data_IF_846877633869
#
_entry.id   IF_846877633869
#
_cell.length_a   1.000
_cell.length_b   1.000
_cell.length_c   1.000
_cell.angle_alpha   90.00
_cell.angle_beta   90.00
_cell.angle_gamma   90.00
#
_symmetry.space_group_name_H-M   'P 1'
#
loop_
_entity.id
_entity.type
_entity.pdbx_description
1 polymer ?
#
# COMPACT_ATOMS: atom_id res chain seq x y z
N UNK A 1 -23.24 -43.60 -55.67
CA UNK A 1 -22.11 -44.52 -55.46
C UNK A 1 -21.49 -44.07 -54.58
N UNK A 2 -21.32 -45.32 -53.52
CA UNK A 2 -20.70 -45.04 -52.06
C UNK A 2 -21.61 -44.31 -51.45
N UNK A 3 -21.78 -44.69 -50.01
CA UNK A 3 -21.60 -45.64 -49.06
C UNK A 3 -21.31 -45.28 -47.54
N UNK A 4 -21.79 -46.13 -46.72
CA UNK A 4 -21.87 -45.88 -45.42
C UNK A 4 -22.78 -45.71 -45.12
N UNK A 5 -23.80 -46.26 -44.15
CA UNK A 5 -23.73 -47.47 -43.37
C UNK A 5 -24.53 -47.74 -42.37
N UNK A 6 -25.28 -47.46 -41.20
CA UNK A 6 -25.70 -48.23 -39.97
C UNK A 6 -24.87 -47.80 -38.90
N UNK A 7 -25.72 -48.05 -37.25
CA UNK A 7 -26.91 -48.50 -36.74
C UNK A 7 -26.75 -48.05 -35.31
N UNK A 8 -28.32 -47.48 -34.66
CA UNK A 8 -29.51 -47.56 -34.48
C UNK A 8 -29.65 -48.69 -32.95
N UNK A 9 -30.52 -48.65 -31.90
CA UNK A 9 -31.08 -48.74 -30.28
C UNK A 9 -29.81 -47.96 -29.41
N UNK A 10 -30.97 -47.20 -28.68
CA UNK A 10 -32.16 -47.25 -27.88
C UNK A 10 -32.16 -48.16 -27.08
N UNK A 11 -32.78 -47.41 -25.52
CA UNK A 11 -33.37 -48.13 -24.76
C UNK A 11 -32.28 -48.95 -23.44
N UNK A 12 -32.25 -49.05 -22.19
CA UNK A 12 -33.19 -48.27 -21.29
C UNK A 12 -33.95 -49.32 -20.16
N UNK A 13 -33.35 -49.16 -18.79
CA UNK A 13 -34.42 -49.11 -17.97
C UNK A 13 -33.87 -49.30 -16.39
N UNK A 14 -34.85 -49.17 -15.31
CA UNK A 14 -34.91 -49.47 -13.87
C UNK A 14 -34.00 -49.38 -12.60
N UNK A 15 -34.39 -49.89 -11.77
CA UNK A 15 -33.92 -49.17 -10.10
C UNK A 15 -34.24 -50.34 -9.28
N UNK A 16 -33.28 -50.77 -8.67
CA UNK A 16 -34.02 -51.63 -7.22
C UNK A 16 -32.83 -50.86 -5.56
N UNK A 17 -33.52 -51.18 -4.29
CA UNK A 17 -32.98 -50.33 -3.22
C UNK A 17 -33.02 -51.68 -1.95
N UNK A 18 -31.73 -51.91 -1.61
CA UNK A 18 -31.88 -52.64 0.18
C UNK A 18 -30.39 -51.77 0.64
N UNK A 19 -30.34 -51.75 1.86
CA UNK A 19 -30.43 -51.51 2.94
C UNK A 19 -30.65 -52.81 3.45
N UNK A 20 -29.76 -53.17 5.05
CA UNK A 20 -29.74 -53.74 6.42
C UNK A 20 -28.67 -53.65 6.44
N UNK A 21 -28.04 -54.07 7.85
CA UNK A 21 -28.50 -53.33 9.22
C UNK A 21 -27.49 -54.28 10.17
N UNK A 22 -27.66 -53.38 11.63
CA UNK A 22 -27.24 -53.88 12.81
C UNK A 22 -26.02 -55.10 12.80
N UNK A 23 -25.96 -55.27 14.27
CA UNK A 23 -26.51 -54.93 15.93
C UNK A 23 -25.40 -55.02 17.00
N UNK A 24 -25.42 -54.10 17.96
CA UNK A 24 -24.77 -54.46 19.57
C UNK A 24 -23.37 -54.28 19.62
N UNK A 25 -23.15 -53.91 20.81
CA UNK A 25 -23.99 -54.31 22.59
C UNK A 25 -23.18 -53.49 23.64
N UNK A 26 -24.04 -52.81 24.62
CA UNK A 26 -23.53 -52.41 25.92
C UNK A 26 -22.41 -53.03 26.50
N UNK A 27 -21.21 -52.86 27.73
CA UNK A 27 -21.90 -52.82 28.89
C UNK A 27 -21.72 -51.65 30.09
N UNK A 28 -22.25 -51.74 31.05
CA UNK A 28 -21.99 -50.27 31.98
C UNK A 28 -21.58 -51.04 33.63
N UNK A 29 -20.73 -50.09 33.70
CA UNK A 29 -20.85 -49.72 36.23
C UNK A 29 -20.56 -47.95 36.01
N UNK A 30 -21.15 -47.68 37.09
CA UNK A 30 -21.30 -47.89 38.53
C UNK A 30 -19.73 -47.42 39.09
N UNK A 31 -19.14 -46.35 39.95
CA UNK A 31 -19.81 -46.06 41.08
C UNK A 31 -19.05 -45.04 41.90
N UNK A 32 -18.97 -43.99 43.12
CA UNK A 32 -20.25 -43.64 43.67
C UNK A 32 -20.21 -42.22 43.42
N UNK A 33 -21.39 -41.08 44.38
CA UNK A 33 -21.57 -40.04 44.83
C UNK A 33 -20.88 -39.62 45.94
N UNK A 34 -20.68 -38.42 45.76
CA UNK A 34 -20.60 -37.25 47.13
C UNK A 34 -20.86 -36.24 47.08
N UNK A 35 -21.40 -35.30 47.37
CA UNK A 35 -22.16 -34.04 47.37
C UNK A 35 -21.56 -32.37 48.12
N UNK A 36 -22.26 -31.88 48.11
CA UNK A 36 -21.70 -29.87 48.62
C UNK A 36 -20.88 -29.44 48.17
N UNK A 37 -21.17 -28.05 47.90
CA UNK A 37 -22.37 -27.20 47.87
C UNK A 37 -22.29 -26.35 47.22
N UNK A 38 -24.06 -25.20 47.16
CA UNK A 38 -24.43 -24.52 46.72
C UNK A 38 -24.10 -23.20 46.88
N UNK A 39 -24.13 -21.82 46.52
CA UNK A 39 -25.07 -21.29 45.58
C UNK A 39 -24.30 -20.24 44.82
N UNK A 40 -25.49 -19.74 43.61
CA UNK A 40 -26.07 -18.40 42.76
C UNK A 40 -25.12 -17.38 43.33
N UNK A 41 -24.37 -16.29 42.29
CA UNK A 41 -25.80 -15.86 41.45
C UNK A 41 -25.33 -15.48 39.68
N UNK A 42 -26.33 -16.17 38.91
CA UNK A 42 -25.86 -15.58 37.65
C UNK A 42 -26.64 -14.23 36.96
N UNK A 43 -25.26 -13.24 37.36
CA UNK A 43 -25.63 -12.21 36.61
C UNK A 43 -25.16 -11.76 35.26
N UNK A 44 -25.74 -11.35 34.26
CA UNK A 44 -25.56 -11.19 33.02
C UNK A 44 -23.95 -9.88 33.31
N UNK A 45 -22.68 -10.63 32.55
CA UNK A 45 -21.93 -9.52 31.87
C UNK A 45 -22.35 -9.38 30.15
N UNK A 46 -22.29 -7.82 30.38
CA UNK A 46 -22.52 -7.37 28.58
C UNK A 46 -20.99 -7.51 27.94
N UNK A 47 -20.93 -8.32 26.77
CA UNK A 47 -20.04 -8.17 25.57
C UNK A 47 -19.56 -6.66 25.40
N UNK A 48 -18.78 -6.03 26.16
CA UNK A 48 -17.71 -4.96 25.55
C UNK A 48 -16.77 -5.31 24.53
N UNK A 49 -17.38 -5.30 23.65
CA UNK A 49 -16.14 -5.24 22.44
C UNK A 49 -15.09 -3.81 22.78
N UNK A 50 -14.06 -4.21 23.53
CA UNK A 50 -13.06 -4.05 23.11
C UNK A 50 -12.28 -4.01 21.67
N UNK A 51 -12.28 -2.45 21.61
CA UNK A 51 -11.27 -2.28 19.98
C UNK A 51 -10.02 -2.64 20.08
N UNK A 52 -9.59 -4.02 19.41
CA UNK A 52 -8.19 -3.73 18.89
C UNK A 52 -7.55 -2.78 18.40
N UNK A 53 -6.41 -2.20 18.77
CA UNK A 53 -5.65 -1.38 18.09
C UNK A 53 -5.37 -1.65 17.01
N UNK A 54 -5.26 -0.99 15.87
CA UNK A 54 -5.28 -1.74 14.57
C UNK A 54 -3.73 -0.96 14.39
N UNK A 55 -2.72 -1.58 14.07
CA UNK A 55 -1.24 -1.32 13.75
C UNK A 55 -1.32 -1.23 12.04
N UNK A 56 -0.74 -0.28 11.84
CA UNK A 56 -1.02 0.48 10.28
C UNK A 56 -0.21 -0.47 9.86
N UNK A 57 -0.03 -0.88 8.55
CA UNK A 57 0.40 -1.90 7.45
C UNK A 57 1.47 -0.50 6.74
N UNK A 58 2.66 -0.40 7.15
CA UNK A 58 3.43 -0.02 6.52
C UNK A 58 3.95 -0.24 5.12
N UNK A 59 3.47 0.26 4.17
CA UNK A 59 3.74 -0.36 2.32
C UNK A 59 5.22 -0.14 1.86
N UNK A 60 6.34 0.28 2.65
CA UNK A 60 7.33 1.20 2.45
C UNK A 60 8.52 -0.30 2.13
N UNK A 61 7.98 -1.01 2.12
CA UNK A 61 8.66 -2.37 1.81
C UNK A 61 8.99 -2.48 0.38
N UNK A 62 10.11 -2.10 -0.65
CA UNK A 62 10.64 -2.50 -1.32
C UNK A 62 11.82 -3.08 -1.69
N UNK A 63 12.32 -3.92 -0.97
CA UNK A 63 13.63 -4.51 -0.75
C UNK A 63 13.68 -5.21 -2.42
N UNK A 64 14.82 -4.66 -2.74
CA UNK A 64 15.15 -4.98 -4.24
C UNK A 64 15.58 -6.98 -4.45
N UNK A 65 14.38 -7.57 -4.88
CA UNK A 65 14.46 -9.25 -5.16
C UNK A 65 15.79 -9.24 -6.54
N UNK A 66 16.99 -9.96 -5.67
CA UNK A 66 17.89 -10.75 -6.15
C UNK A 66 17.86 -11.53 -7.92
N UNK A 67 17.00 -10.99 -8.46
CA UNK A 67 17.06 -11.95 -9.60
C UNK A 67 18.53 -11.58 -10.96
N UNK A 68 19.47 -12.49 -10.67
CA UNK A 68 20.15 -12.56 -11.99
C UNK A 68 20.12 -12.82 -13.52
N UNK A 69 20.42 -11.43 -13.58
CA UNK A 69 20.74 -11.28 -15.31
C UNK A 69 21.71 -10.75 -15.95
N UNK A 70 22.44 -11.82 -16.69
CA UNK A 70 23.58 -11.01 -17.25
C UNK A 70 23.10 -10.89 -18.64
N UNK A 71 22.74 -9.28 -18.66
CA UNK A 71 22.98 -7.73 -19.85
C UNK A 71 24.04 -7.35 -20.20
N UNK A 72 23.92 -7.27 -21.06
CA UNK A 72 24.92 -6.62 -21.56
C UNK A 72 25.52 -5.31 -22.35
N UNK A 73 27.06 -5.02 -22.19
CA UNK A 73 26.99 -3.71 -22.25
C UNK A 73 26.67 -2.82 -24.20
N UNK A 74 25.69 -2.29 -23.61
CA UNK A 74 25.70 -0.57 -25.18
C UNK A 74 24.56 0.04 -23.91
N UNK A 75 25.16 1.36 -25.46
CA UNK A 75 23.72 2.77 -24.78
C UNK A 75 23.98 3.69 -23.79
N UNK A 76 24.85 3.58 -23.01
CA UNK A 76 24.96 4.06 -21.53
C UNK A 76 26.13 5.43 -22.62
N UNK A 77 26.18 5.86 -23.56
CA UNK A 77 26.63 6.85 -23.49
C UNK A 77 25.80 8.17 -24.94
N UNK A 78 24.20 7.82 -24.99
CA UNK A 78 23.31 8.62 -25.52
C UNK A 78 22.88 10.03 -24.36
N UNK A 79 22.55 9.39 -22.96
CA UNK A 79 21.74 10.01 -21.72
C UNK A 79 23.16 11.65 -21.56
N UNK A 80 24.02 11.51 -21.79
CA UNK A 80 25.27 12.69 -21.13
C UNK A 80 25.25 13.37 -22.59
N UNK A 81 24.87 13.52 -23.48
CA UNK A 81 25.03 14.10 -24.68
C UNK A 81 23.86 15.69 -24.85
N UNK A 82 23.01 15.16 -23.84
CA UNK A 82 21.62 16.06 -24.14
C UNK A 82 21.82 17.19 -22.74
N UNK A 83 22.49 16.95 -22.03
CA UNK A 83 23.04 17.71 -20.88
C UNK A 83 23.87 18.73 -20.83
N UNK A 84 24.23 18.79 -21.78
CA UNK A 84 25.91 20.26 -22.38
C UNK A 84 25.06 21.25 -23.64
N UNK A 85 23.96 20.82 -23.70
CA UNK A 85 23.37 21.89 -24.71
C UNK A 85 22.66 23.41 -24.21
N UNK A 86 22.13 23.16 -23.14
CA UNK A 86 21.08 23.65 -21.81
C UNK A 86 22.40 25.10 -21.38
N UNK A 87 23.44 25.04 -21.37
CA UNK A 87 24.47 25.99 -21.20
C UNK A 87 25.21 26.81 -21.82
N UNK A 88 24.57 26.93 -22.90
CA UNK A 88 25.36 27.80 -23.87
C UNK A 88 24.31 29.04 -24.39
N UNK A 89 22.95 29.40 -23.78
CA UNK A 89 22.28 30.70 -24.60
C UNK A 89 21.61 30.91 -23.11
N UNK A 90 22.36 31.71 -22.62
CA UNK A 90 22.48 32.33 -21.16
C UNK A 90 23.15 33.63 -21.10
N UNK A 91 22.95 34.45 -22.26
CA UNK A 91 23.44 36.16 -22.21
C UNK A 91 22.81 36.82 -23.27
N UNK A 92 22.56 37.83 -22.61
CA UNK A 92 21.36 38.80 -23.68
C UNK A 92 20.02 38.79 -24.03
N UNK A 93 18.84 38.44 -23.20
CA UNK A 93 17.89 40.33 -24.25
C UNK A 93 17.46 40.52 -22.79
N UNK A 94 17.03 41.61 -22.46
CA UNK A 94 16.30 42.47 -21.18
C UNK A 94 14.85 43.10 -21.47
N UNK A 95 14.18 42.13 -20.36
CA UNK A 95 12.76 42.80 -19.79
C UNK A 95 11.54 43.04 -20.60
N UNK A 96 10.71 42.18 -20.13
CA UNK A 96 9.46 42.20 -19.13
C UNK A 96 8.75 41.64 -18.04
N UNK A 97 8.12 42.11 -17.24
CA UNK A 97 7.87 41.47 -16.11
C UNK A 97 5.78 41.05 -16.41
N UNK A 98 6.15 39.72 -16.25
CA UNK A 98 4.56 39.50 -15.98
C UNK A 98 4.07 37.96 -16.23
N UNK A 99 4.63 37.14 -16.33
CA UNK A 99 4.02 35.38 -16.12
C UNK A 99 4.76 34.85 -14.92
N UNK A 100 4.21 33.88 -14.05
CA UNK A 100 4.54 32.31 -13.79
C UNK A 100 4.49 31.63 -14.85
N UNK A 101 5.99 31.51 -15.08
CA UNK A 101 5.27 29.69 -15.62
C UNK A 101 5.59 29.01 -14.52
N UNK A 102 4.20 28.24 -14.07
CA UNK A 102 3.67 26.87 -13.62
C UNK A 102 4.15 26.22 -13.59
N UNK A 103 5.85 25.48 -13.12
CA UNK A 103 6.24 24.50 -13.15
C UNK A 103 5.65 23.33 -13.36
N UNK A 104 5.47 22.32 -13.28
CA UNK A 104 4.22 21.39 -13.79
C UNK A 104 4.50 20.19 -12.45
N UNK A 105 4.09 20.56 -11.50
CA UNK A 105 3.74 20.01 -10.02
C UNK A 105 2.31 19.29 -9.68
N UNK A 106 2.39 18.41 -8.98
CA UNK A 106 1.08 17.39 -8.98
C UNK A 106 0.80 18.60 -7.78
N UNK A 107 -0.96 18.33 -7.92
CA UNK A 107 -2.06 18.91 -7.46
C UNK A 107 -2.58 17.96 -6.44
N UNK A 108 -1.66 17.57 -5.10
CA UNK A 108 -2.38 16.51 -4.47
C UNK A 108 -2.67 17.18 -3.61
N UNK A 109 -3.82 17.31 -2.88
CA UNK A 109 -4.51 17.61 -1.75
C UNK A 109 -3.70 16.69 -0.18
N UNK A 110 -2.75 17.54 0.29
CA UNK A 110 -2.04 16.92 1.37
C UNK A 110 -3.33 17.29 2.23
N UNK A 111 -3.93 17.67 2.48
CA UNK A 111 -4.63 17.80 4.07
C UNK A 111 -5.82 17.32 4.04
N UNK A 112 -6.53 16.31 2.81
CA UNK A 112 -7.10 15.14 2.76
C UNK A 112 -6.67 14.40 3.16
N UNK A 113 -5.07 13.99 2.75
CA UNK A 113 -3.84 13.20 2.86
C UNK A 113 -3.68 12.69 4.62
N UNK A 114 -3.80 13.93 5.15
CA UNK A 114 -3.41 14.73 6.62
C UNK A 114 -4.53 13.75 7.18
N UNK A 115 -5.47 14.18 6.85
CA UNK A 115 -6.54 13.64 7.66
C UNK A 115 -7.09 12.06 8.16
N UNK A 116 -6.07 11.20 6.67
CA UNK A 116 -6.41 9.68 6.62
C UNK A 116 -5.07 9.11 7.44
N UNK A 117 -3.56 10.29 7.49
CA UNK A 117 -2.61 9.81 8.43
C UNK A 117 -2.96 9.60 9.84
N UNK A 118 -1.65 8.97 10.37
CA UNK A 118 -1.18 9.42 11.73
C UNK A 118 -1.11 10.39 12.47
N UNK A 119 -1.58 10.84 13.99
CA UNK A 119 -0.78 12.05 14.48
C UNK A 119 0.42 11.96 14.87
N UNK A 120 1.52 13.00 14.00
CA UNK A 120 2.66 12.79 14.04
C UNK A 120 3.49 12.83 15.63
N UNK A 121 4.53 11.53 15.56
CA UNK A 121 5.30 11.92 17.00
C UNK A 121 6.76 11.69 17.18
N UNK A 122 6.61 13.07 18.15
CA UNK A 122 8.19 12.83 18.25
C UNK A 122 9.47 12.24 19.21
N UNK A 123 8.59 11.59 20.39
CA UNK A 123 9.04 10.10 20.82
C UNK A 123 8.51 9.09 19.96
N UNK A 124 10.04 8.66 19.37
CA UNK A 124 9.87 7.12 18.69
C UNK A 124 9.04 6.07 19.94
N UNK A 125 8.54 4.87 18.88
CA UNK A 125 7.94 3.70 19.67
C UNK A 125 8.54 2.81 18.83
N UNK A 126 7.69 1.40 19.31
CA UNK A 126 7.86 0.13 18.63
C UNK A 126 6.45 -0.10 18.19
N UNK A 127 5.56 -0.27 17.39
CA UNK A 127 4.37 -0.75 16.85
C UNK A 127 4.24 -2.27 17.01
N UNK A 128 3.13 -2.74 17.96
CA UNK A 128 3.36 -4.45 17.67
C UNK A 128 3.99 -5.40 17.79
N UNK A 129 5.51 -5.43 18.73
CA UNK A 129 6.54 -6.08 18.50
C UNK A 129 6.89 -8.09 18.18
N UNK A 130 5.44 -7.78 18.50
CA UNK A 130 4.94 -9.40 18.83
C UNK A 130 4.19 -10.01 18.08
N UNK A 131 3.86 -8.94 16.93
CA UNK A 131 2.48 -9.72 15.56
C UNK A 131 3.37 -9.27 14.40
N UNK A 132 3.99 -8.28 14.84
CA UNK A 132 4.67 -7.59 13.03
C UNK A 132 6.05 -7.70 13.10
N UNK A 133 6.85 -7.15 11.76
CA UNK A 133 8.06 -7.06 11.61
C UNK A 133 8.96 -5.69 12.15
N UNK A 134 8.00 -4.38 12.45
CA UNK A 134 8.05 -3.53 12.82
C UNK A 134 9.62 -3.28 13.50
N UNK A 135 10.08 -1.76 13.55
CA UNK A 135 11.40 -1.19 13.84
C UNK A 135 11.17 -0.28 14.73
N UNK A 136 12.08 0.85 15.22
CA UNK A 136 11.92 1.90 16.13
C UNK A 136 10.90 3.31 14.54
N UNK A 137 9.72 3.30 15.04
CA UNK A 137 9.11 4.16 14.29
C UNK A 137 8.72 5.42 14.98
N UNK A 138 8.66 6.72 14.28
CA UNK A 138 9.10 8.34 14.75
C UNK A 138 8.32 9.22 13.30
N UNK A 139 7.44 10.12 14.01
CA UNK A 139 7.50 10.99 13.08
C UNK A 139 6.06 10.75 12.52
N UNK A 140 5.25 10.80 11.42
CA UNK A 140 4.11 10.44 10.48
C UNK A 140 4.59 8.70 10.15
N UNK A 141 4.82 7.87 11.06
CA UNK A 141 4.38 6.07 11.17
C UNK A 141 5.38 6.11 10.55
N UNK A 142 6.96 7.07 10.63
CA UNK A 142 8.55 6.24 9.67
C UNK A 142 8.90 5.09 10.42
N UNK A 143 9.01 4.10 9.80
CA UNK A 143 9.38 3.06 10.42
C UNK A 143 10.67 3.08 10.09
N UNK A 144 11.89 3.06 10.53
CA UNK A 144 13.47 2.97 10.86
C UNK A 144 14.12 1.43 10.56
N UNK A 145 13.67 0.53 11.14
CA UNK A 145 13.68 -1.19 11.18
C UNK A 145 13.12 -1.67 9.35
N UNK A 146 12.57 -0.56 8.97
CA UNK A 146 12.77 -1.39 7.38
C UNK A 146 13.17 -0.72 6.19
N UNK A 147 13.90 0.59 7.10
CA UNK A 147 14.85 1.47 5.91
C UNK A 147 16.70 0.70 6.45
N UNK A 148 17.43 1.24 5.43
CA UNK A 148 18.91 1.51 5.86
C UNK A 148 19.53 2.94 5.35
N UNK A 149 20.84 2.92 5.44
CA UNK A 149 21.25 4.09 5.43
C UNK A 149 21.80 4.92 4.13
N UNK A 150 21.74 3.96 2.87
CA UNK A 150 21.90 4.48 1.44
C UNK A 150 20.50 4.99 1.10
N UNK A 151 18.88 4.61 1.86
CA UNK A 151 17.63 5.14 2.33
C UNK A 151 17.96 6.43 2.68
N UNK A 152 18.47 6.49 3.95
CA UNK A 152 18.70 7.41 4.70
C UNK A 152 19.06 9.11 3.89
N UNK A 153 20.80 8.61 3.24
CA UNK A 153 21.16 9.27 2.39
C UNK A 153 20.50 9.68 0.83
N UNK A 154 19.50 9.11 0.53
CA UNK A 154 18.45 9.11 -1.05
C UNK A 154 17.86 9.68 -0.36
N UNK A 155 16.78 10.53 0.59
CA UNK A 155 16.08 11.38 1.28
C UNK A 155 16.66 12.37 1.64
N UNK A 156 17.99 13.07 1.37
CA UNK A 156 18.19 13.77 1.27
C UNK A 156 18.76 14.78 2.54
N UNK A 157 18.25 13.93 3.63
CA UNK A 157 17.90 14.63 5.57
C UNK A 157 19.56 15.42 5.96
N UNK A 158 19.19 16.03 7.03
CA UNK A 158 20.70 16.50 7.12
C UNK A 158 21.34 15.61 7.77
N UNK A 159 22.87 15.95 7.92
CA UNK A 159 23.73 15.54 8.47
C UNK A 159 23.61 14.71 10.06
N UNK A 160 23.13 16.05 10.42
CA UNK A 160 22.24 15.44 11.93
C UNK A 160 21.48 14.62 12.04
N UNK A 161 20.47 14.70 11.03
CA UNK A 161 19.04 14.23 11.45
C UNK A 161 20.02 12.66 11.13
N UNK A 162 20.38 12.14 10.32
CA UNK A 162 21.52 10.72 9.52
C UNK A 162 21.59 10.38 10.58
N UNK A 163 22.94 10.70 11.51
CA UNK A 163 24.08 10.68 12.28
C UNK A 163 22.56 10.28 13.87
N UNK A 164 21.77 10.42 13.87
CA UNK A 164 20.75 10.28 14.72
C UNK A 164 19.67 9.45 15.14
N UNK A 165 19.19 8.98 13.31
CA UNK A 165 18.30 7.73 12.75
C UNK A 165 19.26 7.09 12.65
N UNK A 166 20.70 6.70 12.46
CA UNK A 166 21.26 5.72 11.74
C UNK A 166 21.27 4.44 12.55
N UNK A 167 21.39 4.56 14.09
CA UNK A 167 21.97 3.51 15.07
C UNK A 167 20.55 2.56 15.41
N UNK A 168 19.06 3.30 14.68
CA UNK A 168 17.85 2.48 14.66
C UNK A 168 17.40 1.95 13.59
N UNK A 169 18.33 1.51 12.18
CA UNK A 169 18.06 1.12 11.15
C UNK A 169 18.18 -0.47 11.08
N UNK A 170 17.68 -0.86 10.22
CA UNK A 170 16.98 -2.12 9.83
C UNK A 170 17.09 -3.12 11.46
N UNK A 171 16.59 -2.26 12.90
CA UNK A 171 16.30 -3.43 13.95
C UNK A 171 14.91 -3.71 14.28
N UNK A 172 14.08 -4.75 14.60
CA UNK A 172 13.08 -4.98 14.52
C UNK A 172 12.50 -5.63 15.71
N UNK A 173 11.50 -5.79 15.68
CA UNK A 173 10.43 -6.71 17.16
C UNK A 173 11.31 -6.30 18.63
N UNK A 174 11.44 -7.15 19.29
CA UNK A 174 11.80 -6.96 20.24
C UNK A 174 13.90 -6.38 20.31
N UNK A 175 14.09 -6.63 18.79
CA UNK A 175 15.70 -6.08 19.38
C UNK A 175 15.45 -4.54 19.24
N UNK A 176 14.77 -4.06 18.26
CA UNK A 176 13.88 -2.08 18.29
C UNK A 176 13.56 -1.73 19.38
N UNK A 177 13.04 -2.32 20.68
CA UNK A 177 12.06 -2.69 21.81
C UNK A 177 13.68 -2.45 22.51
N UNK A 178 14.24 -3.42 22.86
CA UNK A 178 15.58 -3.56 23.45
C UNK A 178 16.70 -1.73 23.40
N UNK A 179 16.55 -2.29 22.17
CA UNK A 179 17.42 -1.00 21.81
C UNK A 179 16.64 0.30 22.22
N UNK A 180 15.86 0.98 21.52
CA UNK A 180 15.01 2.05 22.30
C UNK A 180 14.79 2.30 24.00
N UNK A 181 14.97 0.98 24.58
CA UNK A 181 14.50 1.01 26.24
C UNK A 181 16.34 1.34 26.44
N UNK A 182 17.42 1.24 26.02
CA UNK A 182 18.53 1.82 25.94
C UNK A 182 19.10 3.15 25.45
N UNK A 183 18.45 3.27 24.59
CA UNK A 183 18.58 4.33 23.58
C UNK A 183 17.23 5.34 23.48
N UNK A 184 16.73 6.28 24.44
CA UNK A 184 15.43 6.93 23.61
C UNK A 184 15.66 8.09 22.61
N UNK A 185 14.95 7.67 21.98
CA UNK A 185 15.14 8.76 20.63
C UNK A 185 13.75 9.86 20.57
N UNK A 186 14.01 11.12 20.94
CA UNK A 186 13.04 12.36 20.55
C UNK A 186 13.36 13.24 19.80
N UNK A 187 12.79 13.66 18.25
CA UNK A 187 12.88 14.16 17.94
C UNK A 187 12.21 15.71 17.74
N UNK A 188 13.17 16.71 17.57
CA UNK A 188 12.41 18.02 17.83
C UNK A 188 11.09 18.08 16.36
N UNK A 189 10.23 19.42 16.39
CA UNK A 189 9.47 18.91 15.59
C UNK A 189 9.75 19.35 14.18
N UNK A 190 10.95 20.11 14.10
CA UNK A 190 11.80 20.99 12.37
C UNK A 190 12.25 19.57 12.24
N UNK A 191 12.99 18.08 12.82
CA UNK A 191 13.07 17.09 12.53
C UNK A 191 12.61 16.19 12.53
N UNK A 192 10.83 15.98 12.61
CA UNK A 192 9.99 15.29 12.18
C UNK A 192 9.94 15.98 11.20
N UNK A 193 9.44 16.94 10.99
CA UNK A 193 8.65 18.27 9.23
C UNK A 193 10.36 17.42 8.32
N UNK A 194 11.35 17.58 8.67
CA UNK A 194 12.23 17.17 7.67
C UNK A 194 12.72 15.63 7.31
N UNK A 195 12.05 14.91 8.40
CA UNK A 195 11.56 13.38 7.97
C UNK A 195 10.51 13.06 7.28
N UNK A 196 9.57 14.04 7.63
CA UNK A 196 7.83 13.32 7.06
C UNK A 196 8.11 13.85 5.79
N UNK A 197 8.95 14.80 5.36
CA UNK A 197 8.45 15.62 4.20
C UNK A 197 9.41 14.91 3.04
N UNK A 198 10.56 14.34 3.86
CA UNK A 198 11.96 13.64 3.01
C UNK A 198 10.99 12.53 2.32
N UNK A 199 10.26 11.54 3.38
CA UNK A 199 9.78 10.68 3.57
C UNK A 199 8.72 10.41 2.31
N UNK A 200 7.89 11.55 2.26
CA UNK A 200 6.68 11.94 1.47
C UNK A 200 6.83 12.26 0.13
N UNK A 201 8.15 12.75 0.30
CA UNK A 201 8.45 13.58 -1.44
C UNK A 201 8.99 12.50 -2.18
N UNK A 202 9.88 11.53 -1.39
CA UNK A 202 10.25 10.02 -1.77
C UNK A 202 9.36 9.59 -2.70
N UNK A 203 7.86 8.95 -1.54
CA UNK A 203 6.74 8.45 -2.04
C UNK A 203 6.19 8.81 -3.58
N UNK A 204 5.99 10.41 -3.20
CA UNK A 204 5.32 11.07 -4.54
C UNK A 204 6.18 10.42 -5.75
N UNK A 205 7.19 10.73 -5.76
CA UNK A 205 8.66 10.92 -7.12
C UNK A 205 8.45 9.24 -6.87
N UNK A 206 8.38 8.04 -6.09
CA UNK A 206 8.27 6.95 -6.46
C UNK A 206 6.79 5.87 -7.59
N UNK A 207 5.57 7.30 -6.70
CA UNK A 207 4.61 7.02 -7.53
C UNK A 207 4.37 7.58 -9.47
N UNK A 208 4.90 8.83 -9.17
CA UNK A 208 4.44 9.62 -10.15
C UNK A 208 5.56 8.77 -11.81
N UNK A 209 6.66 8.14 -11.06
CA UNK A 209 7.79 7.57 -11.78
C UNK A 209 6.86 5.73 -12.29
N UNK A 210 6.18 5.51 -11.11
CA UNK A 210 5.62 4.01 -11.81
C UNK A 210 4.46 4.23 -12.68
N UNK A 211 3.64 5.05 -12.02
CA UNK A 211 2.47 5.17 -13.12
C UNK A 211 3.39 6.08 -14.28
N UNK A 212 3.73 6.73 -14.60
CA UNK A 212 3.81 7.31 -16.01
C UNK A 212 4.47 6.18 -16.89
N UNK A 213 5.11 5.36 -16.11
CA UNK A 213 5.64 4.00 -16.59
C UNK A 213 5.00 2.90 -17.19
N UNK A 214 3.96 3.11 -16.37
CA UNK A 214 3.19 1.71 -16.88
C UNK A 214 2.09 2.59 -18.16
N UNK A 215 1.83 4.04 -17.35
CA UNK A 215 0.56 4.27 -18.60
C UNK A 215 2.06 4.49 -20.18
N UNK A 216 2.81 4.61 -20.07
CA UNK A 216 3.29 5.17 -21.36
C UNK A 216 3.61 3.34 -22.39
N UNK A 217 3.45 2.44 -21.53
CA UNK A 217 3.92 0.63 -21.63
C UNK A 217 2.04 0.57 -22.58
N UNK A 218 1.17 0.72 -21.75
CA UNK A 218 0.16 0.79 -21.94
C UNK A 218 -0.39 1.29 -23.29
N UNK A 219 -0.16 2.64 -23.44
CA UNK A 219 -0.63 3.87 -24.43
C UNK A 219 0.11 2.91 -26.01
N UNK A 220 1.24 2.32 -25.99
CA UNK A 220 2.35 1.62 -26.15
C UNK A 220 2.37 0.43 -26.52
N UNK A 221 1.26 -0.48 -26.03
CA UNK A 221 0.92 -2.01 -26.37
C UNK A 221 -0.61 -1.54 -27.04
N UNK A 222 -1.53 -1.08 -26.81
CA UNK A 222 -2.89 -0.79 -27.18
C UNK A 222 -3.12 0.79 -28.59
N UNK A 223 -2.42 1.06 -28.42
CA UNK A 223 -2.27 3.05 -29.49
C UNK A 223 -2.84 3.65 -28.52
N UNK A 224 -3.52 3.24 -27.45
CA UNK A 224 -4.32 4.32 -26.38
C UNK A 224 -3.50 6.05 -26.04
N UNK A 225 -4.19 7.06 -25.86
CA UNK A 225 -4.23 8.28 -25.33
C UNK A 225 -4.42 8.93 -24.45
N UNK A 226 -3.47 7.99 -22.91
CA UNK A 226 -3.89 7.66 -21.60
C UNK A 226 -2.87 8.86 -20.83
N UNK A 227 -2.82 10.27 -20.67
CA UNK A 227 -2.52 11.09 -19.88
C UNK A 227 -1.46 10.89 -18.56
N UNK A 228 -0.65 11.54 -18.24
CA UNK A 228 0.30 11.16 -17.09
C UNK A 228 -0.13 11.58 -16.14
N UNK A 229 0.72 11.12 -14.71
CA UNK A 229 -0.31 11.96 -13.65
C UNK A 229 -0.45 13.35 -13.00
N UNK A 230 0.23 14.11 -14.05
CA UNK A 230 0.93 15.67 -13.84
C UNK A 230 -0.65 15.72 -14.70
N UNK A 231 -1.01 15.27 -15.40
CA UNK A 231 -2.05 15.97 -16.14
C UNK A 231 -3.81 15.69 -15.81
N UNK A 232 -3.68 14.57 -14.79
CA UNK A 232 -4.71 14.10 -14.05
C UNK A 232 -5.47 15.50 -13.38
N UNK A 233 -6.78 14.86 -13.07
CA UNK A 233 -7.28 16.12 -11.83
C UNK A 233 -6.44 16.20 -10.92
N UNK A 234 -6.58 17.20 -10.12
CA UNK A 234 -6.08 17.03 -8.93
C UNK A 234 -6.91 15.97 -7.76
N UNK A 235 -8.22 15.74 -7.70
CA UNK A 235 -9.07 14.39 -6.62
C UNK A 235 -8.41 13.30 -7.66
N UNK A 236 -8.02 13.21 -8.69
CA UNK A 236 -7.33 11.76 -9.40
C UNK A 236 -5.86 11.31 -8.47
N UNK A 237 -5.68 12.57 -8.59
CA UNK A 237 -3.95 12.70 -7.86
C UNK A 237 -3.90 12.34 -6.54
N UNK A 238 -4.46 12.97 -6.00
CA UNK A 238 -4.93 12.89 -4.35
C UNK A 238 -5.45 11.55 -4.01
N UNK A 239 -6.45 10.61 -4.55
CA UNK A 239 -6.86 9.65 -4.16
C UNK A 239 -6.16 8.57 -4.98
N UNK A 240 -5.35 8.44 -5.69
CA UNK A 240 -4.20 7.30 -5.97
C UNK A 240 -2.93 7.54 -5.16
N UNK A 241 -2.49 8.97 -4.96
CA UNK A 241 -1.31 9.15 -3.47
C UNK A 241 -2.09 8.51 -2.28
N UNK A 242 -3.60 8.87 -1.70
CA UNK A 242 -3.86 8.73 -0.35
C UNK A 242 -3.68 6.67 -0.77
N UNK A 243 -4.14 6.25 -2.02
CA UNK A 243 -3.75 4.47 -1.67
C UNK A 243 -2.08 4.69 -1.86
N UNK A 244 -1.59 5.09 -2.17
CA UNK A 244 0.01 4.46 -1.80
C UNK A 244 0.31 5.02 -0.88
N UNK A 245 0.31 5.97 0.17
CA UNK A 245 0.42 6.39 1.26
C UNK A 245 0.45 5.11 2.11
N UNK A 246 -1.02 4.23 1.82
CA UNK A 246 -1.54 3.50 2.89
C UNK A 246 -1.15 2.27 2.66
N UNK A 247 -0.68 1.67 1.00
CA UNK A 247 -0.40 0.26 0.76
C UNK A 247 0.89 0.73 -0.03
N UNK A 248 1.81 1.34 -0.33
CA UNK A 248 3.07 1.62 -1.05
C UNK A 248 2.69 1.12 -2.46
N UNK A 249 3.92 -0.30 -3.15
CA UNK A 249 3.68 -0.45 -4.41
C UNK A 249 2.13 -0.86 -4.98
N UNK A 250 1.55 -0.13 -5.57
CA UNK A 250 -0.11 -0.81 -5.97
C UNK A 250 0.52 -1.40 -6.98
N UNK A 251 0.95 -1.57 -7.96
CA UNK A 251 1.19 -2.47 -8.89
C UNK A 251 1.13 -3.85 -7.71
N UNK A 252 1.79 -4.26 -6.56
CA UNK A 252 1.48 -5.63 -6.05
C UNK A 252 0.54 -5.38 -5.18
N UNK A 253 0.10 -4.27 -3.90
CA UNK A 253 -0.53 -4.53 -3.07
C UNK A 253 -2.03 -4.16 -3.66
N UNK A 254 -2.35 -3.49 -4.35
CA UNK A 254 -3.60 -3.33 -4.93
C UNK A 254 -3.97 -3.41 -6.58
N UNK A 255 -3.10 -4.34 -7.25
CA UNK A 255 -3.35 -4.41 -8.73
C UNK A 255 -4.30 -4.05 -9.65
N UNK A 256 -5.63 -4.40 -8.77
CA UNK A 256 -6.89 -4.33 -9.86
C UNK A 256 -7.01 -2.81 -9.54
N UNK A 257 -6.89 -2.22 -8.61
CA UNK A 257 -7.01 -0.13 -8.23
C UNK A 257 -5.90 0.18 -9.12
N UNK A 258 -5.11 -0.23 -9.07
CA UNK A 258 -3.75 0.63 -9.52
C UNK A 258 -3.50 0.51 -11.67
N UNK A 259 -4.16 -0.87 -11.83
CA UNK A 259 -4.35 -1.29 -13.10
C UNK A 259 -5.58 -0.05 -13.75
N UNK A 260 -6.99 0.26 -12.37
CA UNK A 260 -8.15 0.13 -13.11
C UNK A 260 -7.72 2.57 -13.36
N UNK A 261 -6.84 2.59 -12.67
CA UNK A 261 -6.21 3.73 -12.36
C UNK A 261 -5.22 3.98 -13.80
N UNK A 262 -4.36 3.18 -14.09
CA UNK A 262 -3.84 3.31 -14.91
C UNK A 262 -4.25 3.29 -16.43
N UNK A 263 -5.53 2.42 -16.54
CA UNK A 263 -5.72 2.07 -17.45
C UNK A 263 -7.23 3.39 -17.90
N UNK A 264 -6.95 4.31 -16.93
CA UNK A 264 -8.35 5.47 -17.10
C UNK A 264 -9.66 5.07 -16.87
N UNK A 265 -9.73 4.18 -16.06
CA UNK A 265 -11.17 3.35 -16.30
C UNK A 265 -12.22 3.52 -14.92
N UNK A 266 -11.95 4.83 -14.81
CA UNK A 266 -12.83 5.55 -13.75
C UNK A 266 -13.85 5.23 -12.97
N UNK A 267 -14.97 4.78 -13.64
CA UNK A 267 -15.79 4.30 -13.11
C UNK A 267 -15.91 2.37 -12.33
N UNK A 268 -14.93 1.91 -13.16
CA UNK A 268 -14.24 0.82 -12.30
C UNK A 268 -13.32 1.13 -11.01
N UNK A 269 -12.74 2.00 -11.47
CA UNK A 269 -11.80 2.40 -9.90
C UNK A 269 -12.76 3.02 -9.09
N UNK A 270 -14.22 3.56 -9.19
CA UNK A 270 -14.78 4.03 -8.34
C UNK A 270 -15.43 2.84 -7.69
N UNK A 271 -15.92 2.17 -8.32
CA UNK A 271 -16.58 0.52 -8.24
C UNK A 271 -15.47 -0.11 -7.28
N UNK A 272 -14.16 -0.03 -7.45
CA UNK A 272 -13.41 -0.93 -6.74
C UNK A 272 -13.51 -0.01 -5.11
N UNK A 273 -12.77 1.12 -5.28
CA UNK A 273 -12.64 2.09 -3.62
C UNK A 273 -14.39 1.95 -3.59
N UNK A 274 -15.32 1.54 -3.90
CA UNK A 274 -16.88 1.29 -3.03
C UNK A 274 -16.77 0.29 -2.72
N UNK A 275 -15.73 -0.96 -2.90
CA UNK A 275 -16.01 -2.44 -2.61
C UNK A 275 -15.09 -3.04 -2.52
N UNK A 276 -13.69 -2.10 -1.89
CA UNK A 276 -12.21 -2.93 -1.86
C UNK A 276 -11.85 -3.39 -1.13
N UNK A 277 -12.90 -4.22 -0.28
CA UNK A 277 -12.39 -5.55 0.57
C UNK A 277 -11.39 -5.31 1.71
N UNK A 278 -10.84 -4.02 2.60
CA UNK A 278 -10.10 -3.78 2.89
C UNK A 278 -10.56 -3.57 4.70
N UNK A 279 -9.18 -3.57 5.44
CA UNK A 279 -10.38 -3.39 7.04
C UNK A 279 -11.05 -1.35 6.95
N UNK A 280 -10.59 -0.65 5.91
CA UNK A 280 -10.66 0.81 6.17
C UNK A 280 -11.57 1.04 5.10
N UNK A 281 -13.14 0.45 5.09
CA UNK A 281 -13.81 1.26 3.54
C UNK A 281 -14.20 2.52 4.80
N UNK A 282 -14.47 3.04 5.20
CA UNK A 282 -14.32 4.28 5.45
C UNK A 282 -13.63 5.52 5.20
N UNK A 283 -12.15 5.32 4.95
CA UNK A 283 -11.03 5.61 4.13
C UNK A 283 -11.66 5.53 2.95
N UNK A 284 -11.58 4.61 1.98
CA UNK A 284 -11.79 3.97 0.79
C UNK A 284 -13.21 4.43 0.18
N UNK A 285 -13.94 4.78 1.23
CA UNK A 285 -15.36 5.54 1.06
C UNK A 285 -15.26 6.98 0.65
N UNK A 286 -14.17 7.46 1.80
CA UNK A 286 -13.90 9.52 1.38
C UNK A 286 -13.00 9.24 -0.34
N UNK A 287 -12.17 8.51 -0.13
CA UNK A 287 -11.59 8.72 -1.90
C UNK A 287 -12.64 7.87 -3.06
N UNK A 288 -13.51 7.31 -2.62
CA UNK A 288 -14.77 6.95 -3.44
C UNK A 288 -15.30 8.80 -3.68
N UNK A 289 -15.69 8.87 -2.91
CA UNK A 289 -16.31 10.34 -2.79
C UNK A 289 -15.65 11.67 -3.66
N UNK A 290 -14.20 11.84 -3.52
CA UNK A 290 -13.45 12.67 -3.72
C UNK A 290 -13.30 12.40 -5.17
N UNK A 291 -13.06 11.14 -5.65
CA UNK A 291 -12.98 10.45 -6.99
C UNK A 291 -13.90 11.18 -8.04
N UNK A 292 -15.59 10.43 -7.46
CA UNK A 292 -16.67 10.95 -8.37
C UNK A 292 -17.01 12.50 -8.24
N UNK A 293 -15.98 13.09 -7.25
CA UNK A 293 -16.24 14.75 -7.35
C UNK A 293 -14.78 15.04 -9.16
N UNK A 294 -14.21 14.45 -9.25
CA UNK A 294 -12.80 14.65 -9.89
C UNK A 294 -13.85 14.33 -11.57
N UNK A 295 -14.49 12.93 -11.27
CA UNK A 295 -15.05 12.48 -12.34
C UNK A 295 -15.83 13.73 -12.79
N UNK A 296 -16.87 14.17 -12.09
CA UNK A 296 -18.06 14.95 -12.43
C UNK A 296 -17.76 16.30 -12.49
N UNK A 297 -16.15 16.89 -12.60
CA UNK A 297 -15.57 18.43 -13.11
C UNK A 297 -14.88 18.03 -14.32
N UNK A 298 -14.33 16.70 -14.89
CA UNK A 298 -13.97 16.00 -15.86
C UNK A 298 -14.36 15.82 -17.22
N UNK A 299 -15.98 16.29 -17.10
CA UNK A 299 -17.15 15.75 -17.71
C UNK A 299 -17.75 16.84 -18.56
#
# INVERSE_FOLDING_TARGET
MAGIERSSSSSSSQRSTQQSSRVSSNEATRNVRSELSQPDAATQQTRTSQGAGHTFRDGWDDAPVRANLNLRTADARQAQQLHQVQQTVAAEEVAEPGAEVAEPGTDIDWDFIAEQEGAARQDAYVPDPEGSQSGVTVGTGVDLGARDLADLQRLGLSEALQERLTPYLGLQQQEAVDFLEANPLQLTAEEVEELDQAVRDQAVDSLITRYNAEVTSRNAEDGGERVSFEELPAEMQTVIASVHFQYGTLSTETPNFFGQVVDQRWDDALGNLRDFGDDYPSRRGREADLLESGMSAAS
#
